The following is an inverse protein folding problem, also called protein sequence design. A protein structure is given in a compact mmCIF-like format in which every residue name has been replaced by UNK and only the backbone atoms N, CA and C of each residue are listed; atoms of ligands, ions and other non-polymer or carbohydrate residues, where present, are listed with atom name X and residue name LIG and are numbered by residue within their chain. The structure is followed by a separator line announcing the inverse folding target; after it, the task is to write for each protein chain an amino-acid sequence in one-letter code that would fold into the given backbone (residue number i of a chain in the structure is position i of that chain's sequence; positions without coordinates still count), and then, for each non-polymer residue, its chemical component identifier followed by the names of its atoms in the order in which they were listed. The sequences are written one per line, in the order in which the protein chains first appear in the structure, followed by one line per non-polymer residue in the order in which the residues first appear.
data_IF_424412488688
#
_entry.id   IF_424412488688
#
_cell.length_a   1.000
_cell.length_b   1.000
_cell.length_c   1.000
_cell.angle_alpha   90.00
_cell.angle_beta   90.00
_cell.angle_gamma   90.00
#
_symmetry.space_group_name_H-M   'P 1'
#
loop_
_entity.id
_entity.type
_entity.pdbx_description
1 polymer ?
#
# COMPACT_ATOMS: atom_id res chain seq x y z
N UNK A 1 -8.26 3.15 18.68
CA UNK A 1 -9.29 4.30 19.06
C UNK A 1 -8.14 5.46 19.08
N UNK A 2 -8.52 6.67 18.64
CA UNK A 2 -7.48 7.78 18.50
C UNK A 2 -8.76 8.73 20.16
N UNK A 3 -8.17 9.05 20.90
CA UNK A 3 -8.75 9.55 22.13
C UNK A 3 -7.97 10.85 22.07
N UNK A 4 -8.33 12.01 21.77
CA UNK A 4 -7.93 13.25 21.96
C UNK A 4 -8.80 13.65 22.86
N UNK A 5 -8.40 14.46 24.30
CA UNK A 5 -9.11 14.79 25.07
C UNK A 5 -9.77 16.19 25.11
N UNK A 6 -11.18 16.64 25.81
CA UNK A 6 -11.42 17.54 25.04
C UNK A 6 -11.46 18.88 26.23
N UNK A 7 -10.29 18.23 27.02
CA UNK A 7 -9.25 19.23 27.61
C UNK A 7 -8.07 19.46 27.65
N UNK A 8 -7.41 20.12 28.50
CA UNK A 8 -5.83 20.05 28.38
C UNK A 8 -5.52 19.06 29.06
N UNK A 9 -4.40 17.92 28.46
CA UNK A 9 -4.05 16.94 28.98
C UNK A 9 -2.93 17.38 30.57
N UNK A 10 -2.36 18.58 30.11
CA UNK A 10 -1.54 19.05 31.79
C UNK A 10 -1.61 20.50 31.37
N UNK A 11 -1.38 20.90 32.63
CA UNK A 11 -1.67 22.52 32.87
C UNK A 11 -2.78 23.00 33.83
N UNK A 12 -2.75 24.55 33.72
CA UNK A 12 -1.88 25.64 33.59
C UNK A 12 -0.72 25.32 34.48
N UNK A 13 0.92 25.25 34.07
CA UNK A 13 2.08 25.57 34.99
C UNK A 13 2.48 26.93 34.40
N UNK A 14 3.37 27.07 35.80
CA UNK A 14 4.55 28.38 35.53
C UNK A 14 3.88 29.55 35.83
N UNK A 15 4.33 30.77 35.80
CA UNK A 15 3.85 31.93 35.67
C UNK A 15 2.57 32.45 34.70
N UNK A 16 3.05 31.82 33.58
CA UNK A 16 2.74 32.39 32.03
C UNK A 16 1.49 31.17 31.99
N UNK A 17 1.25 30.58 32.98
CA UNK A 17 -0.33 29.57 33.04
C UNK A 17 -0.28 28.43 31.57
N UNK A 18 0.77 28.03 31.05
CA UNK A 18 0.96 27.16 29.97
C UNK A 18 0.08 26.14 30.23
N UNK A 19 -0.74 25.32 29.22
CA UNK A 19 -1.47 24.48 29.08
C UNK A 19 -1.28 23.59 28.01
N UNK A 20 -1.38 22.52 27.90
CA UNK A 20 -1.11 21.79 26.28
C UNK A 20 -1.64 20.34 26.68
N UNK A 21 -2.15 19.99 25.12
CA UNK A 21 -2.45 18.97 24.88
C UNK A 21 -2.05 17.70 24.29
N UNK A 22 -2.05 16.58 24.45
CA UNK A 22 -1.72 15.58 23.88
C UNK A 22 -2.55 14.07 23.12
N UNK A 23 -2.67 13.37 22.75
CA UNK A 23 -3.30 12.53 22.16
C UNK A 23 -2.86 11.29 22.15
N UNK A 24 -3.77 9.83 22.10
CA UNK A 24 -3.68 9.06 22.65
C UNK A 24 -4.04 7.95 21.34
N UNK A 25 -3.13 7.22 20.63
CA UNK A 25 -3.61 6.44 19.53
C UNK A 25 -3.68 4.60 20.25
N UNK A 26 -4.47 4.09 19.71
CA UNK A 26 -4.47 2.69 19.90
C UNK A 26 -5.38 1.95 18.80
N UNK A 27 -4.66 0.99 18.35
CA UNK A 27 -5.54 0.25 16.61
C UNK A 27 -4.21 -0.46 15.86
N UNK A 28 -4.98 -0.71 14.81
CA UNK A 28 -3.90 -1.50 13.85
C UNK A 28 -3.57 -0.19 13.00
N UNK A 29 -2.66 0.42 13.44
CA UNK A 29 -1.68 1.92 12.77
C UNK A 29 -1.21 1.47 11.32
N UNK A 30 -0.54 0.57 11.01
CA UNK A 30 -0.17 -0.08 9.96
C UNK A 30 -0.75 -0.60 8.73
N UNK A 31 -2.44 -0.65 8.51
CA UNK A 31 -3.24 -1.22 8.61
C UNK A 31 -4.15 -0.29 8.20
N UNK A 32 -4.79 1.04 9.12
CA UNK A 32 -6.00 1.95 8.64
C UNK A 32 -5.99 2.92 8.27
N UNK A 33 -6.83 2.90 6.89
CA UNK A 33 -6.46 3.93 5.99
C UNK A 33 -5.27 4.01 5.20
N UNK A 34 -4.63 5.07 5.13
CA UNK A 34 -3.36 5.44 4.02
C UNK A 34 -2.14 4.37 4.76
N UNK A 35 -1.80 3.45 4.23
CA UNK A 35 -0.71 2.53 4.70
C UNK A 35 0.28 2.40 3.36
N UNK A 36 1.69 1.90 4.30
CA UNK A 36 2.64 0.94 3.38
C UNK A 36 2.81 0.13 4.35
N UNK A 37 2.93 -0.99 3.08
CA UNK A 37 3.39 -2.55 3.43
C UNK A 37 5.26 -2.66 3.59
N UNK A 38 5.76 -2.59 4.37
CA UNK A 38 7.23 -3.33 4.63
C UNK A 38 7.51 -4.57 4.06
N UNK A 39 8.22 -5.34 3.97
CA UNK A 39 9.17 -6.51 3.73
C UNK A 39 9.13 -8.08 4.57
N UNK A 40 8.30 -7.45 5.73
CA UNK A 40 7.91 -7.86 7.03
C UNK A 40 6.29 -8.45 7.18
N UNK A 41 5.37 -7.71 6.07
CA UNK A 41 4.28 -7.80 6.25
C UNK A 41 3.88 -8.70 5.62
N UNK A 42 3.97 -10.09 4.89
CA UNK A 42 3.69 -10.75 4.26
C UNK A 42 5.12 -12.18 4.36
N UNK A 43 4.43 -13.23 4.29
CA UNK A 43 5.14 -14.57 4.32
C UNK A 43 4.65 -15.29 3.44
N UNK A 44 5.69 -16.35 3.09
CA UNK A 44 4.89 -17.51 2.40
C UNK A 44 5.52 -19.16 3.38
N UNK A 45 4.94 -20.04 3.42
CA UNK A 45 4.96 -21.17 4.22
C UNK A 45 5.45 -22.17 3.03
N UNK A 46 6.53 -22.41 2.81
CA UNK A 46 6.81 -23.28 2.12
C UNK A 46 7.02 -24.83 2.60
N UNK A 47 6.83 -25.45 3.65
CA UNK A 47 6.76 -26.98 4.53
C UNK A 47 5.68 -27.21 5.07
N UNK A 48 5.72 -27.94 6.42
CA UNK A 48 4.86 -28.69 6.90
C UNK A 48 3.60 -27.21 7.27
N UNK A 49 2.28 -27.49 6.93
CA UNK A 49 1.21 -26.40 7.25
C UNK A 49 1.21 -26.09 8.88
N UNK A 50 1.49 -24.75 9.01
CA UNK A 50 1.22 -24.10 10.58
C UNK A 50 2.20 -24.11 11.28
N UNK A 51 3.55 -24.52 10.25
CA UNK A 51 4.82 -24.63 11.52
C UNK A 51 5.34 -23.40 10.78
N UNK A 52 5.71 -22.70 12.02
CA UNK A 52 6.67 -20.81 11.88
C UNK A 52 7.31 -21.12 11.27
N UNK A 53 7.97 -22.29 11.75
CA UNK A 53 9.59 -22.33 11.32
C UNK A 53 9.70 -22.81 8.86
N UNK A 54 9.03 -22.88 8.66
CA UNK A 54 8.53 -23.22 6.93
C UNK A 54 8.25 -21.59 6.73
N UNK A 55 7.92 -20.53 7.38
CA UNK A 55 7.63 -19.17 6.97
C UNK A 55 8.74 -18.59 6.48
N UNK A 56 8.73 -17.92 4.84
CA UNK A 56 10.02 -17.33 4.32
C UNK A 56 9.34 -16.02 4.10
N UNK A 57 9.99 -15.10 4.68
CA UNK A 57 9.89 -13.27 3.89
C UNK A 57 10.70 -13.29 2.89
N UNK A 58 10.83 -12.39 2.51
CA UNK A 58 11.81 -11.13 1.20
C UNK A 58 13.46 -11.95 1.54
N UNK A 59 13.94 -12.55 0.56
CA UNK A 59 15.01 -12.78 0.58
C UNK A 59 15.53 -13.75 1.57
N UNK A 60 14.54 -14.79 1.64
CA UNK A 60 14.65 -15.99 1.98
C UNK A 60 14.87 -16.09 3.90
N UNK A 61 14.29 -15.08 4.36
CA UNK A 61 14.54 -14.70 6.21
C UNK A 61 13.77 -16.42 6.62
N UNK A 62 13.79 -16.91 7.52
CA UNK A 62 12.91 -17.73 8.47
C UNK A 62 12.07 -16.91 9.44
N UNK A 63 10.58 -16.97 9.69
CA UNK A 63 9.93 -16.11 10.87
C UNK A 63 11.00 -16.39 12.40
N UNK A 64 11.57 -17.88 12.46
CA UNK A 64 12.00 -17.83 13.79
C UNK A 64 13.17 -16.79 14.15
N UNK A 65 14.22 -16.76 12.71
CA UNK A 65 15.28 -15.96 13.00
C UNK A 65 14.97 -14.51 12.59
N UNK A 66 13.69 -13.78 12.56
CA UNK A 66 13.68 -12.24 12.45
C UNK A 66 12.80 -12.00 13.33
N UNK A 67 11.54 -12.79 13.62
CA UNK A 67 10.03 -12.48 14.60
C UNK A 67 10.69 -12.47 16.27
N UNK A 68 10.28 -11.44 16.80
CA UNK A 68 10.00 -11.57 18.39
C UNK A 68 9.08 -11.28 18.57
N UNK A 69 9.05 -11.47 20.30
CA UNK A 69 7.77 -11.23 20.73
C UNK A 69 7.19 -9.20 21.23
N UNK A 70 8.89 -8.32 20.35
CA UNK A 70 9.00 -6.78 20.33
C UNK A 70 8.46 -6.53 18.89
N UNK A 71 8.28 -7.75 17.86
CA UNK A 71 8.21 -7.09 16.24
C UNK A 71 9.63 -7.98 15.65
N UNK A 72 10.06 -7.34 14.51
CA UNK A 72 10.97 -8.31 13.68
C UNK A 72 11.95 -7.42 13.68
N UNK A 73 12.91 -8.19 13.71
CA UNK A 73 14.50 -7.74 13.84
C UNK A 73 14.99 -7.37 11.79
N UNK A 74 14.36 -7.54 11.28
CA UNK A 74 14.70 -7.70 9.90
C UNK A 74 13.53 -7.02 9.37
N UNK A 75 13.33 -6.61 8.05
CA UNK A 75 12.06 -6.05 6.75
C UNK A 75 11.66 -5.40 7.59
N UNK A 76 11.18 -5.16 9.28
CA UNK A 76 10.77 -4.11 9.52
C UNK A 76 10.65 -2.49 9.08
N UNK A 77 9.53 -1.79 9.30
CA UNK A 77 9.34 -0.63 8.49
C UNK A 77 10.26 0.44 8.90
N UNK A 78 11.44 0.30 9.76
CA UNK A 78 12.42 1.22 9.91
C UNK A 78 13.18 0.66 9.55
N UNK A 79 13.83 -0.24 8.93
CA UNK A 79 14.99 -0.68 7.88
C UNK A 79 14.23 -0.01 6.96
N UNK A 80 12.98 0.82 5.81
CA UNK A 80 12.98 1.13 4.72
C UNK A 80 13.73 2.51 5.30
N UNK A 81 14.47 2.76 3.84
CA UNK A 81 14.85 4.24 3.85
C UNK A 81 13.71 5.56 3.11
N UNK A 82 14.16 6.47 3.09
CA UNK A 82 12.97 7.28 2.61
C UNK A 82 13.04 7.04 0.77
N UNK A 83 11.74 7.39 0.34
CA UNK A 83 11.66 6.66 -0.87
C UNK A 83 11.55 8.55 -1.37
N UNK A 84 12.12 8.77 -2.67
CA UNK A 84 12.43 10.14 -3.51
C UNK A 84 12.57 9.02 -5.10
N UNK A 85 12.08 8.80 -5.52
CA UNK A 85 11.65 8.48 -7.39
C UNK A 85 10.39 9.24 -8.13
N UNK A 86 10.50 9.09 -9.01
CA UNK A 86 9.24 9.25 -9.92
C UNK A 86 8.23 8.04 -9.56
N UNK A 87 7.10 8.54 -9.52
CA UNK A 87 5.55 8.25 -9.24
C UNK A 87 4.65 8.13 -11.07
N UNK A 88 4.36 6.90 -11.20
CA UNK A 88 3.15 7.08 -12.84
C UNK A 88 1.81 6.66 -11.85
N UNK A 89 1.02 7.23 -12.19
CA UNK A 89 -0.34 7.16 -12.21
C UNK A 89 -0.78 6.46 -12.96
N UNK A 90 -1.69 4.98 -13.22
CA UNK A 90 -2.31 4.75 -14.41
C UNK A 90 -3.81 4.52 -14.11
N UNK A 91 -4.36 5.69 -14.81
CA UNK A 91 -5.88 5.69 -14.34
C UNK A 91 -7.27 4.53 -14.90
N UNK A 92 -6.69 3.76 -14.73
CA UNK A 92 -7.83 2.55 -15.35
C UNK A 92 -9.14 2.71 -15.07
N UNK A 93 -9.76 3.10 -13.82
CA UNK A 93 -11.53 3.61 -13.88
C UNK A 93 -11.86 5.20 -14.83
N UNK A 94 -11.19 5.82 -15.41
CA UNK A 94 -11.26 6.72 -16.13
C UNK A 94 -11.17 6.05 -17.93
N UNK A 95 -10.37 5.36 -17.79
CA UNK A 95 -9.89 4.52 -19.05
C UNK A 95 -11.30 3.97 -19.69
N UNK A 96 -11.75 3.04 -18.46
CA UNK A 96 -13.07 2.28 -18.46
C UNK A 96 -14.24 2.70 -18.09
N UNK A 97 -14.25 4.02 -18.04
CA UNK A 97 -15.41 5.55 -17.64
C UNK A 97 -16.39 5.23 -17.03
N UNK A 98 -15.69 4.20 -15.42
CA UNK A 98 -16.39 3.84 -14.39
C UNK A 98 -15.51 3.37 -13.20
N UNK A 99 -16.59 3.39 -12.43
CA UNK A 99 -15.41 2.80 -10.85
C UNK A 99 -15.79 1.08 -11.47
N UNK A 100 -14.39 0.13 -11.03
CA UNK A 100 -14.29 -1.11 -10.99
C UNK A 100 -15.04 -1.94 -10.30
N UNK A 101 -15.76 -2.65 -10.55
CA UNK A 101 -16.57 -3.71 -9.68
C UNK A 101 -15.75 -4.38 -8.09
N UNK A 102 -16.46 -5.18 -7.24
CA UNK A 102 -15.49 -6.00 -6.90
C UNK A 102 -15.26 -7.36 -7.38
N UNK A 103 -14.06 -7.59 -7.29
CA UNK A 103 -13.22 -8.72 -7.45
C UNK A 103 -13.06 -8.63 -9.01
N UNK A 104 -13.35 -7.45 -9.58
CA UNK A 104 -12.28 -6.78 -11.16
C UNK A 104 -11.23 -7.14 -10.88
N UNK A 105 -10.59 -7.76 -12.35
CA UNK A 105 -9.20 -8.31 -12.39
C UNK A 105 -9.04 -6.98 -13.15
N UNK A 106 -7.63 -6.22 -13.09
CA UNK A 106 -6.90 -5.23 -14.05
C UNK A 106 -6.02 -5.97 -14.94
N UNK A 107 -6.29 -6.11 -15.70
CA UNK A 107 -5.12 -7.12 -16.91
C UNK A 107 -4.13 -6.60 -17.29
N UNK A 108 -2.98 -6.86 -18.09
CA UNK A 108 -2.11 -6.20 -18.68
C UNK A 108 -2.68 -5.31 -19.65
N UNK A 109 -3.69 -5.69 -20.27
CA UNK A 109 -4.22 -4.88 -21.50
C UNK A 109 -5.13 -3.46 -21.31
N UNK A 110 -5.72 -4.03 -19.87
CA UNK A 110 -6.37 -2.60 -19.45
C UNK A 110 -5.56 -1.68 -18.73
N UNK A 111 -3.94 -1.97 -18.34
CA UNK A 111 -2.62 -1.06 -18.11
C UNK A 111 -2.27 -0.30 -19.26
N UNK A 112 -2.31 -1.19 -20.51
CA UNK A 112 -1.56 -0.66 -21.26
C UNK A 112 -3.01 0.59 -22.15
N UNK A 113 -4.11 0.25 -22.08
CA UNK A 113 -5.03 0.79 -22.36
C UNK A 113 -5.31 2.34 -22.03
N UNK A 114 -5.27 2.26 -20.17
CA UNK A 114 -5.40 3.27 -19.78
C UNK A 114 -4.03 4.10 -19.47
N UNK A 115 -2.94 3.63 -19.89
CA UNK A 115 -1.52 4.47 -20.65
C UNK A 115 -1.85 5.55 -21.54
N UNK A 116 -2.33 4.51 -22.74
CA UNK A 116 -2.51 5.39 -23.95
C UNK A 116 -3.21 6.05 -23.77
N UNK A 117 -4.67 5.89 -23.54
CA UNK A 117 -6.11 7.07 -22.89
C UNK A 117 -5.36 8.30 -22.44
N UNK A 118 -4.32 7.93 -21.71
CA UNK A 118 -3.30 9.43 -20.90
C UNK A 118 -2.42 10.00 -21.66
N UNK A 119 -2.36 9.64 -22.71
CA UNK A 119 -1.15 10.13 -23.99
C UNK A 119 0.15 9.19 -23.28
N UNK A 120 0.52 8.23 -22.82
CA UNK A 120 1.25 7.31 -22.04
C UNK A 120 1.42 6.20 -22.96
N UNK A 121 2.63 5.49 -22.49
CA UNK A 121 2.67 4.28 -23.12
C UNK A 121 3.79 3.50 -21.83
N UNK A 122 3.92 2.45 -22.28
CA UNK A 122 4.53 1.27 -20.97
C UNK A 122 5.78 1.18 -21.06
N UNK A 123 6.62 2.05 -22.32
CA UNK A 123 7.63 2.07 -22.40
C UNK A 123 8.55 3.77 -21.51
N UNK A 124 7.20 4.24 -20.86
CA UNK A 124 7.46 5.33 -19.64
C UNK A 124 7.71 5.01 -18.26
N UNK A 125 7.35 3.59 -18.09
CA UNK A 125 7.67 3.07 -16.72
C UNK A 125 8.74 2.35 -16.94
N UNK A 126 9.87 3.15 -16.27
CA UNK A 126 11.47 2.68 -15.98
C UNK A 126 11.43 2.22 -14.49
N UNK A 127 13.00 1.19 -14.64
CA UNK A 127 13.23 0.68 -13.40
C UNK A 127 13.54 1.56 -12.39
N UNK A 128 12.91 1.48 -11.10
CA UNK A 128 12.92 2.65 -10.43
C UNK A 128 11.90 3.04 -9.39
N UNK A 129 10.81 2.99 -10.72
CA UNK A 129 9.81 4.25 -10.63
C UNK A 129 8.75 3.58 -9.48
N UNK A 130 7.68 4.17 -8.72
CA UNK A 130 6.66 3.86 -8.09
C UNK A 130 5.47 3.79 -8.83
N UNK A 131 5.29 2.46 -9.03
CA UNK A 131 3.55 2.49 -9.73
C UNK A 131 2.27 2.65 -9.21
N UNK A 132 1.43 3.68 -9.44
CA UNK A 132 -0.07 3.67 -9.05
C UNK A 132 -0.75 3.68 -10.05
N UNK A 133 -2.16 2.69 -9.49
CA UNK A 133 -3.34 2.68 -10.43
C UNK A 133 -4.30 2.92 -9.63
N UNK A 134 -5.60 3.58 -10.12
CA UNK A 134 -6.49 3.79 -9.90
C UNK A 134 -7.96 3.46 -9.95
N UNK A 135 -8.95 2.73 -8.86
CA UNK A 135 -9.76 1.74 -9.47
C UNK A 135 -11.42 2.52 -9.51
N UNK A 136 -10.92 3.67 -8.45
CA UNK A 136 -12.21 4.32 -8.12
C UNK A 136 -12.98 4.26 -7.19
N UNK A 137 -12.54 2.59 -6.43
CA UNK A 137 -13.27 2.12 -5.01
C UNK A 137 -12.85 3.16 -3.92
N UNK A 138 -11.99 3.78 -3.41
CA UNK A 138 -11.40 4.66 -2.87
C UNK A 138 -12.54 5.44 -2.02
N UNK A 139 -13.17 5.76 -3.50
CA UNK A 139 -14.38 6.77 -3.44
C UNK A 139 -15.48 6.36 -2.47
N UNK A 140 -15.54 4.92 -1.74
CA UNK A 140 -16.50 4.60 -1.57
C UNK A 140 -16.14 4.49 0.07
N UNK A 141 -14.77 4.74 0.98
CA UNK A 141 -14.36 5.00 1.89
C UNK A 141 -15.10 6.14 2.66
N UNK A 142 -15.67 5.54 3.72
CA UNK A 142 -16.11 6.91 4.64
C UNK A 142 -17.58 6.60 4.37
N UNK A 143 -18.14 6.18 2.96
CA UNK A 143 -19.44 6.89 2.73
C UNK A 143 -20.47 5.36 2.74
N UNK A 144 -19.70 4.49 1.91
CA UNK A 144 -20.39 3.10 2.38
C UNK A 144 -18.77 2.34 2.38
N UNK A 145 -18.68 2.05 3.47
CA UNK A 145 -17.84 0.94 4.32
C UNK A 145 -18.41 -0.45 4.36
N UNK A 146 -19.65 -0.65 4.05
CA UNK A 146 -20.30 -2.28 4.10
C UNK A 146 -19.92 -2.81 2.56
N UNK A 147 -19.64 -1.66 1.09
CA UNK A 147 -19.60 -1.84 0.04
C UNK A 147 -18.05 -2.14 -0.19
N UNK A 148 -17.31 -1.47 0.60
CA UNK A 148 -15.94 -0.88 0.38
C UNK A 148 -15.32 -2.02 0.94
N UNK A 149 -16.03 -2.87 2.35
CA UNK A 149 -15.12 -3.77 2.86
C UNK A 149 -15.67 -5.21 2.42
N UNK A 150 -16.66 -5.18 0.96
CA UNK A 150 -16.78 -6.44 1.07
C UNK A 150 -16.11 -7.09 0.18
N UNK A 151 -14.70 -6.52 -0.30
CA UNK A 151 -13.85 -7.03 -1.41
C UNK A 151 -13.21 -5.59 -1.93
N UNK A 152 -12.39 -6.21 -3.39
CA UNK A 152 -11.52 -4.77 -3.86
C UNK A 152 -11.51 -4.92 -5.12
N UNK A 153 -11.60 -4.53 -6.22
CA UNK A 153 -10.39 -5.08 -7.67
C UNK A 153 -9.47 -4.78 -7.37
N UNK A 154 -8.68 -5.41 -8.21
CA UNK A 154 -7.42 -4.98 -8.51
C UNK A 154 -6.49 -5.75 -9.56
N UNK A 155 -5.02 -5.70 -9.19
CA UNK A 155 -3.92 -6.33 -10.61
C UNK A 155 -4.53 -7.70 -10.28
N UNK A 156 -4.56 -8.25 -12.04
CA UNK A 156 -4.45 -9.53 -11.87
C UNK A 156 -2.79 -10.40 -11.90
N UNK A 157 -2.96 -11.39 -11.89
CA UNK A 157 -1.68 -12.57 -11.33
C UNK A 157 -0.40 -12.08 -12.87
N UNK A 158 -0.79 -11.80 -13.89
CA UNK A 158 -0.55 -11.29 -15.02
C UNK A 158 0.18 -9.79 -15.15
N UNK A 159 -0.76 -9.17 -15.05
CA UNK A 159 -0.32 -7.85 -14.71
C UNK A 159 0.33 -7.28 -12.69
N UNK A 160 0.60 -8.12 -12.11
CA UNK A 160 1.78 -8.16 -11.27
C UNK A 160 2.45 -8.82 -11.74
N UNK A 161 2.97 -9.71 -12.56
CA UNK A 161 4.53 -10.46 -12.75
C UNK A 161 4.86 -8.65 -14.34
N UNK A 162 3.70 -8.19 -14.89
CA UNK A 162 4.14 -7.46 -15.88
C UNK A 162 4.57 -6.23 -14.83
N UNK A 163 4.28 -5.40 -13.82
CA UNK A 163 5.00 -4.88 -12.79
C UNK A 163 6.13 -5.10 -12.34
N UNK A 164 6.68 -6.07 -12.15
CA UNK A 164 7.87 -6.91 -11.35
C UNK A 164 9.18 -6.84 -13.18
N UNK A 165 8.21 -7.18 -13.96
CA UNK A 165 9.14 -7.53 -15.22
C UNK A 165 9.64 -5.54 -15.42
N UNK A 166 9.03 -4.43 -15.19
CA UNK A 166 8.98 -3.25 -15.19
C UNK A 166 10.23 -2.85 -14.39
N UNK A 167 10.62 -3.44 -13.29
CA UNK A 167 11.35 -3.19 -12.01
C UNK A 167 10.96 -2.28 -11.14
N UNK A 168 9.71 -1.86 -10.82
CA UNK A 168 9.09 -0.69 -10.15
C UNK A 168 9.26 -0.97 -8.63
N UNK A 169 9.97 -0.10 -7.82
CA UNK A 169 9.93 -0.31 -6.36
C UNK A 169 8.87 -0.14 -5.49
N UNK A 170 7.87 0.44 -6.08
CA UNK A 170 6.36 -0.16 -5.38
C UNK A 170 5.33 -0.05 -6.07
N UNK A 171 4.15 -1.08 -5.73
CA UNK A 171 2.93 -0.58 -6.35
C UNK A 171 1.81 -0.08 -5.28
N UNK A 172 1.01 0.48 -5.75
CA UNK A 172 0.00 1.57 -4.67
C UNK A 172 -1.55 1.34 -5.73
N UNK A 173 -2.63 1.98 -4.81
CA UNK A 173 -3.77 1.55 -5.61
C UNK A 173 -4.46 2.12 -4.17
N UNK A 174 -5.90 2.80 -4.81
CA UNK A 174 -7.14 3.15 -3.98
C UNK A 174 -7.93 3.24 -2.81
N UNK A 175 -7.58 1.87 -3.00
CA UNK A 175 -8.21 0.76 -1.85
C UNK A 175 -7.54 -0.12 -1.44
N UNK A 176 -8.10 -1.03 -0.45
CA UNK A 176 -7.35 -1.86 0.44
C UNK A 176 -6.60 -3.14 -0.09
N UNK A 177 -6.30 -3.42 -1.25
CA UNK A 177 -5.62 -4.60 -1.69
C UNK A 177 -5.26 -4.22 -3.34
N UNK A 178 -3.60 -4.51 -3.35
CA UNK A 178 -3.27 -4.26 -4.60
C UNK A 178 -3.87 -5.29 -5.80
N UNK A 179 -4.58 -6.66 -5.43
CA UNK A 179 -5.39 -7.62 -6.30
C UNK A 179 -6.46 -7.60 -6.13
N UNK A 180 -6.92 -8.34 -6.56
CA UNK A 180 -8.70 -8.72 -6.96
C UNK A 180 -9.05 -9.33 -5.77
N UNK A 181 -9.44 -9.17 -4.62
CA UNK A 181 -10.33 -9.87 -3.60
C UNK A 181 -11.91 -9.61 -3.69
N UNK A 182 -12.66 -11.10 -3.28
CA UNK A 182 -11.79 -11.95 -3.30
C UNK A 182 -11.32 -12.68 -4.68
N UNK A 183 -10.24 -13.41 -4.74
CA UNK A 183 -9.66 -13.58 -5.86
C UNK A 183 -10.57 -14.24 -6.93
N UNK A 184 -10.88 -14.24 -8.29
CA UNK A 184 -11.39 -14.87 -8.97
C UNK A 184 -11.11 -16.01 -9.37
N UNK A 185 -9.96 -16.90 -8.89
CA UNK A 185 -9.46 -18.20 -8.69
C UNK A 185 -8.98 -18.81 -7.46
N UNK A 186 -10.15 -18.81 -6.98
CA UNK A 186 -10.40 -19.99 -5.37
C UNK A 186 -9.02 -20.32 -4.68
N UNK A 187 -8.13 -20.51 -5.51
CA UNK A 187 -6.98 -21.48 -5.03
C UNK A 187 -5.75 -20.43 -4.74
N UNK A 188 -6.30 -18.64 -5.28
CA UNK A 188 -5.43 -18.07 -4.58
C UNK A 188 -5.53 -16.95 -3.35
N UNK A 189 -5.13 -16.95 -2.96
CA UNK A 189 -5.24 -15.50 -2.11
C UNK A 189 -3.99 -14.44 -1.64
N UNK A 190 -4.29 -13.30 -2.49
CA UNK A 190 -3.51 -12.38 -2.35
C UNK A 190 -2.05 -12.54 -3.03
N UNK A 191 -2.64 -12.88 -4.19
CA UNK A 191 -1.16 -13.74 -4.63
C UNK A 191 -0.15 -12.67 -5.44
N UNK A 192 -0.59 -11.81 -5.65
CA UNK A 192 0.23 -10.33 -5.89
C UNK A 192 0.99 -9.75 -4.22
N UNK A 193 0.88 -9.25 -3.38
CA UNK A 193 1.37 -9.58 -2.04
C UNK A 193 2.39 -10.34 -1.64
N UNK A 194 2.20 -11.50 -2.18
CA UNK A 194 3.03 -12.68 -1.81
C UNK A 194 4.68 -12.34 -3.47
N UNK A 195 3.59 -11.87 -4.35
CA UNK A 195 5.07 -11.85 -5.25
C UNK A 195 5.54 -10.16 -5.25
N UNK A 196 5.07 -9.44 -4.87
CA UNK A 196 5.70 -8.20 -4.67
C UNK A 196 6.51 -8.35 -3.12
N UNK A 197 5.90 -8.52 -1.79
CA UNK A 197 6.87 -8.26 -0.87
C UNK A 197 7.49 -9.40 -0.21
N UNK A 198 7.26 -10.82 -0.85
CA UNK A 198 7.78 -12.07 -0.79
C UNK A 198 8.75 -12.08 -1.87
N UNK A 199 8.33 -12.25 -2.83
CA UNK A 199 9.47 -12.71 -3.81
C UNK A 199 10.34 -11.67 -4.55
N UNK A 200 9.93 -10.83 -4.82
CA UNK A 200 10.64 -9.35 -5.61
C UNK A 200 10.74 -8.25 -4.54
N UNK A 201 10.70 -8.27 -3.02
CA UNK A 201 10.99 -7.16 -2.57
C UNK A 201 10.83 -5.33 -3.14
N UNK A 202 8.97 -5.68 -3.45
CA UNK A 202 8.27 -4.66 -4.39
C UNK A 202 7.58 -4.10 -3.45
N UNK A 203 7.42 -2.71 -2.31
CA UNK A 203 6.83 -2.27 -1.60
C UNK A 203 5.29 -2.35 -2.02
N UNK A 204 4.57 -2.15 -1.38
CA UNK A 204 3.17 -2.13 -1.56
C UNK A 204 2.44 -0.72 -0.55
N UNK A 205 1.23 -0.10 -1.31
CA UNK A 205 0.77 1.07 -0.50
C UNK A 205 -0.38 1.22 -1.05
N UNK A 206 -1.40 1.25 -0.09
CA UNK A 206 -2.98 1.00 0.20
C UNK A 206 -3.48 2.28 0.38
N UNK A 207 -4.33 2.91 -0.12
CA UNK A 207 -5.94 3.40 0.74
C UNK A 207 -5.31 4.63 -0.10
N UNK A 208 -4.74 5.28 -1.02
CA UNK A 208 -4.39 6.43 -1.28
C UNK A 208 -5.33 7.04 -2.28
N UNK A 209 -5.37 8.41 -1.96
CA UNK A 209 -6.18 9.37 -2.40
C UNK A 209 -5.69 10.25 -3.52
N UNK A 210 -6.30 9.50 -4.56
CA UNK A 210 -5.26 10.18 -6.26
C UNK A 210 -6.04 10.78 -6.75
N UNK A 211 -7.12 12.05 -6.24
CA UNK A 211 -8.24 12.96 -6.78
C UNK A 211 -7.82 14.15 -7.29
N UNK A 212 -6.95 14.73 -6.45
CA UNK A 212 -6.07 15.94 -6.89
C UNK A 212 -5.28 15.66 -8.14
N UNK A 213 -4.49 14.79 -8.28
CA UNK A 213 -4.10 14.42 -9.43
C UNK A 213 -4.79 14.07 -10.45
N UNK A 214 -5.89 13.17 -10.36
CA UNK A 214 -6.56 13.15 -11.21
C UNK A 214 -7.16 14.12 -12.03
N UNK A 215 -7.33 14.81 -11.07
CA UNK A 215 -8.74 16.46 -11.07
C UNK A 215 -7.38 17.06 -12.10
N UNK A 216 -6.33 17.20 -12.23
CA UNK A 216 -4.97 17.72 -12.90
C UNK A 216 -4.40 17.32 -13.82
N UNK A 217 -4.69 16.03 -14.11
CA UNK A 217 -4.34 14.94 -14.98
C UNK A 217 -2.82 15.22 -14.76
N UNK A 218 -2.31 15.04 -13.60
CA UNK A 218 -0.92 14.47 -13.25
C UNK A 218 -0.45 13.24 -12.98
N UNK A 219 -0.41 12.71 -13.75
CA UNK A 219 -0.16 11.06 -14.48
C UNK A 219 1.30 10.63 -13.93
N UNK A 220 2.54 11.21 -13.99
CA UNK A 220 3.86 11.44 -13.76
C UNK A 220 3.89 13.00 -12.63
N UNK A 221 4.78 12.54 -11.68
CA UNK A 221 5.30 12.98 -10.59
C UNK A 221 6.49 12.62 -10.01
N UNK A 222 7.15 13.89 -9.22
CA UNK A 222 8.27 13.16 -7.70
C UNK A 222 7.25 13.08 -6.70
N UNK A 223 7.33 11.41 -6.66
CA UNK A 223 6.81 10.35 -5.56
C UNK A 223 7.83 10.76 -4.32
N UNK A 224 7.66 11.07 -3.07
CA UNK A 224 8.59 11.37 -1.81
C UNK A 224 7.72 10.79 -1.16
N UNK A 225 8.44 9.57 -0.05
CA UNK A 225 7.70 9.16 1.31
C UNK A 225 8.61 8.60 1.86
N UNK A 226 8.48 8.49 3.39
CA UNK A 226 9.46 8.65 4.35
C UNK A 226 8.09 7.54 5.32
N UNK A 227 8.48 6.27 5.73
CA UNK A 227 7.83 5.67 6.73
C UNK A 227 8.04 5.86 8.02
N UNK A 228 6.70 5.79 8.78
CA UNK A 228 7.20 6.60 10.37
C UNK A 228 8.01 5.05 11.31
N UNK A 229 9.12 5.34 11.90
CA UNK A 229 10.02 4.17 11.70
C UNK A 229 9.95 3.44 12.85
N UNK A 230 8.68 3.04 13.04
CA UNK A 230 7.60 1.90 14.12
C UNK A 230 8.76 0.56 14.24
N UNK A 231 9.77 0.70 15.36
CA UNK A 231 10.34 -0.45 15.47
C UNK A 231 9.96 -1.64 15.33
N UNK A 232 10.55 -2.72 14.39
CA UNK A 232 10.12 -3.72 14.34
C UNK A 232 8.68 -3.78 13.71
N UNK A 233 8.14 -2.98 13.01
CA UNK A 233 6.58 -3.12 12.28
C UNK A 233 6.78 -3.47 11.09
N UNK A 234 5.77 -4.03 10.37
CA UNK A 234 5.30 -4.62 9.37
C UNK A 234 4.70 -3.54 8.81
N UNK A 235 4.43 -2.57 9.31
CA UNK A 235 3.68 -1.55 7.88
C UNK A 235 3.68 -0.22 8.61
N UNK A 236 3.41 0.96 8.19
CA UNK A 236 3.37 2.36 8.63
C UNK A 236 2.01 2.87 8.13
N UNK A 237 1.84 3.65 8.85
CA UNK A 237 0.75 4.68 8.16
C UNK A 237 1.54 5.98 7.34
N UNK A 238 0.78 6.01 6.16
CA UNK A 238 1.44 6.74 5.22
C UNK A 238 0.31 8.07 4.65
N UNK A 239 1.69 9.02 4.55
CA UNK A 239 1.29 10.31 4.40
C UNK A 239 2.27 10.71 2.77
N UNK A 240 1.93 9.80 1.99
CA UNK A 240 2.74 10.21 0.34
C UNK A 240 2.73 11.37 0.18
N UNK A 241 3.36 12.32 -0.53
CA UNK A 241 3.56 13.76 -1.46
C UNK A 241 3.82 13.39 -3.11
N UNK A 242 3.18 13.82 -3.53
CA UNK A 242 2.99 13.39 -5.06
C UNK A 242 3.56 15.57 -5.24
N UNK A 243 4.83 15.47 -5.99
CA UNK A 243 5.22 16.78 -6.48
C UNK A 243 5.11 17.26 -8.30
N UNK A 244 4.49 18.06 -9.22
CA UNK A 244 4.42 18.36 -10.43
C UNK A 244 5.10 19.00 -10.81
#
# INVERSE_FOLDING_TARGET
TLSIPGAPTWGPMGENKLAWNEDYISGHLSQDGTQFDSLAHMATELGKPGDLNELRYYNGFRHSAIATSRGFRRLGVEKTIPIFTRGILIDVSGYKGRMLERSEEITVDDLRGALEFQGMSVDDIKPGDALFYHTGWGALWGKDNAKFNSGTPGLSMQAGDWAVDRKVVMVGTDNWAVEAIPSPDPRWFAPNHQKFLVENGIYIMENLDFSQLLEEKVYEFAFIFAAVPMRGATGSPARPIAVK
#
